data_IF_624903633579
#
_entry.id   IF_624903633579
#
_cell.length_a   1.000
_cell.length_b   1.000
_cell.length_c   1.000
_cell.angle_alpha   90.00
_cell.angle_beta   90.00
_cell.angle_gamma   90.00
#
_symmetry.space_group_name_H-M   'P 1'
#
loop_
_entity.id
_entity.type
_entity.pdbx_description
1 polymer ?
#
# COMPACT_ATOMS: atom_id res chain seq x y z
N UNK A 1 -1.76 -3.55 18.80
CA UNK A 1 -2.69 -2.60 18.11
C UNK A 1 -2.49 -3.15 16.24
N UNK A 2 -3.61 -2.97 15.60
CA UNK A 2 -3.35 -3.52 14.17
C UNK A 2 -2.20 -2.39 13.74
N UNK A 3 -1.46 -3.06 12.47
CA UNK A 3 -0.33 -1.83 11.55
C UNK A 3 -0.76 -2.31 10.28
N UNK A 4 -0.51 -0.93 9.18
CA UNK A 4 -0.74 -1.33 8.32
C UNK A 4 0.68 -0.88 7.39
N UNK A 5 0.88 -1.49 6.63
CA UNK A 5 1.94 -1.36 5.71
C UNK A 5 1.70 -0.51 4.39
N UNK A 6 1.77 0.67 4.17
CA UNK A 6 1.51 1.28 2.72
C UNK A 6 2.14 1.34 1.44
N UNK A 7 1.99 1.37 0.05
CA UNK A 7 2.91 1.56 -0.47
C UNK A 7 2.55 2.18 -1.92
N UNK A 8 3.01 3.14 -2.72
CA UNK A 8 2.55 3.92 -3.73
C UNK A 8 4.34 3.37 -4.70
N UNK A 9 3.69 2.61 -6.04
CA UNK A 9 4.49 2.02 -7.09
C UNK A 9 3.77 2.96 -8.14
N UNK A 10 5.25 3.28 -8.68
CA UNK A 10 5.44 3.13 -10.41
C UNK A 10 5.47 2.30 -11.37
N UNK A 11 4.65 1.65 -12.14
CA UNK A 11 4.61 0.48 -13.11
C UNK A 11 4.80 1.06 -14.49
N UNK A 12 5.84 0.58 -15.13
CA UNK A 12 5.69 0.71 -16.00
C UNK A 12 3.89 0.43 -17.04
N UNK A 13 4.10 0.89 -18.07
CA UNK A 13 2.34 0.20 -18.55
C UNK A 13 2.19 -0.89 -19.32
N UNK A 14 3.71 -1.02 -19.92
CA UNK A 14 3.73 -2.66 -20.18
C UNK A 14 4.02 -3.39 -19.56
N UNK A 15 4.34 -3.18 -17.93
CA UNK A 15 4.23 -4.25 -17.15
C UNK A 15 3.02 -4.68 -16.47
N UNK A 16 2.06 -4.37 -16.45
CA UNK A 16 0.82 -3.99 -15.83
C UNK A 16 0.19 -5.51 -15.56
N UNK A 17 0.40 -6.38 -16.61
CA UNK A 17 0.14 -7.46 -16.69
C UNK A 17 1.30 -8.18 -15.61
N UNK A 18 2.20 -8.20 -15.94
CA UNK A 18 3.35 -9.01 -15.22
C UNK A 18 3.36 -8.34 -13.15
N UNK A 19 2.82 -7.05 -13.25
CA UNK A 19 2.92 -6.83 -12.03
C UNK A 19 1.66 -7.23 -11.67
N UNK A 20 0.41 -7.84 -11.64
CA UNK A 20 -0.91 -7.85 -11.30
C UNK A 20 -0.26 -9.42 -10.98
N UNK A 21 0.57 -10.56 -11.66
CA UNK A 21 1.07 -11.40 -11.66
C UNK A 21 2.30 -11.84 -10.24
N UNK A 22 2.64 -10.76 -10.14
CA UNK A 22 4.13 -10.70 -9.06
C UNK A 22 3.51 -10.42 -7.95
N UNK A 23 1.58 -9.59 -7.88
CA UNK A 23 1.34 -9.23 -7.00
C UNK A 23 0.39 -10.46 -6.13
N UNK A 24 -0.33 -10.90 -7.25
CA UNK A 24 -0.72 -12.52 -6.99
C UNK A 24 -0.18 -13.76 -6.59
N UNK A 25 1.24 -13.53 -6.61
CA UNK A 25 2.26 -14.71 -6.03
C UNK A 25 2.51 -14.38 -4.35
N UNK A 26 2.72 -12.70 -4.22
CA UNK A 26 3.14 -12.13 -2.75
C UNK A 26 2.06 -12.16 -2.34
N UNK A 27 0.80 -12.20 -2.23
CA UNK A 27 -0.48 -11.81 -1.08
C UNK A 27 -0.43 -12.95 -0.41
N UNK A 28 -0.76 -14.31 -1.22
CA UNK A 28 -0.87 -15.40 -0.21
C UNK A 28 0.69 -15.54 0.28
N UNK A 29 1.56 -15.35 0.29
CA UNK A 29 3.01 -15.44 0.90
C UNK A 29 3.07 -14.34 2.09
N UNK A 30 2.65 -13.17 1.96
CA UNK A 30 3.23 -12.70 2.77
C UNK A 30 1.32 -12.80 4.07
N UNK A 31 0.73 -13.46 3.97
CA UNK A 31 -0.64 -14.21 4.04
C UNK A 31 0.28 -15.30 5.31
N UNK A 32 1.24 -15.99 4.72
CA UNK A 32 2.07 -17.54 5.45
C UNK A 32 2.55 -16.94 6.42
N UNK A 33 3.16 -15.69 6.43
CA UNK A 33 3.75 -15.08 7.09
C UNK A 33 3.03 -14.21 8.38
N UNK A 34 1.51 -14.01 8.42
CA UNK A 34 0.84 -13.52 9.31
C UNK A 34 -0.18 -12.15 8.92
N UNK A 35 0.23 -12.06 7.75
CA UNK A 35 -0.48 -10.68 7.60
C UNK A 35 -1.88 -10.94 7.49
N UNK A 36 -2.96 -9.79 7.80
CA UNK A 36 -4.18 -9.92 7.82
C UNK A 36 -5.02 -9.68 6.50
N UNK A 37 -4.37 -8.85 5.86
CA UNK A 37 -4.85 -8.66 4.21
C UNK A 37 -3.77 -7.82 3.30
N UNK A 38 -3.87 -8.33 2.42
CA UNK A 38 -2.89 -7.78 1.20
C UNK A 38 -3.69 -7.17 0.30
N UNK A 39 -3.45 -5.68 -0.05
CA UNK A 39 -4.34 -5.36 -1.45
C UNK A 39 -3.25 -4.64 -2.01
N UNK A 40 -3.06 -4.53 -3.95
CA UNK A 40 -2.39 -3.89 -4.63
C UNK A 40 -3.40 -4.00 -6.27
N UNK A 41 -3.62 -2.49 -5.91
CA UNK A 41 -4.17 -2.34 -6.39
C UNK A 41 -3.46 -1.30 -7.95
N UNK A 42 -4.20 -1.63 -9.15
CA UNK A 42 -3.45 -0.43 -10.33
C UNK A 42 -4.75 0.50 -10.47
N UNK A 43 -3.84 1.50 -10.82
CA UNK A 43 -4.45 2.88 -11.14
C UNK A 43 -5.52 3.01 -11.95
N UNK A 44 -6.94 3.24 -11.89
CA UNK A 44 -7.49 3.01 -12.96
C UNK A 44 -8.35 4.57 -13.21
N UNK A 45 -8.53 5.60 -12.18
CA UNK A 45 -8.80 7.22 -12.28
C UNK A 45 -8.04 7.72 -11.13
N UNK A 46 -6.94 8.07 -11.74
CA UNK A 46 -5.27 8.49 -10.81
C UNK A 46 -5.39 10.32 -11.23
N UNK A 47 -6.17 11.14 -10.68
CA UNK A 47 -6.11 12.68 -11.14
C UNK A 47 -4.65 13.10 -10.73
N UNK A 48 -4.27 14.07 -12.03
CA UNK A 48 -3.23 14.76 -12.10
C UNK A 48 -3.11 16.10 -10.84
N UNK A 49 -2.36 15.93 -10.08
CA UNK A 49 -2.60 17.46 -9.17
C UNK A 49 -1.86 18.76 -10.08
N UNK A 50 -1.98 20.16 -9.37
CA UNK A 50 -0.88 21.07 -9.37
C UNK A 50 -0.01 21.08 -8.65
N UNK A 51 -0.47 20.95 -7.41
CA UNK A 51 0.71 20.89 -6.50
C UNK A 51 1.29 19.17 -6.18
N UNK A 52 0.17 18.60 -5.46
CA UNK A 52 0.93 17.27 -5.43
C UNK A 52 0.04 16.18 -5.53
N UNK A 53 0.24 14.67 -6.05
CA UNK A 53 -0.37 13.64 -6.82
C UNK A 53 0.32 12.31 -6.50
N UNK A 54 -0.18 11.54 -7.01
CA UNK A 54 0.33 10.16 -6.87
C UNK A 54 1.51 9.81 -7.90
N UNK A 55 1.21 10.51 -8.59
CA UNK A 55 2.89 10.62 -10.00
C UNK A 55 3.54 11.41 -9.47
N UNK A 56 3.12 12.02 -9.01
CA UNK A 56 4.71 12.89 -8.68
C UNK A 56 5.53 12.58 -7.10
N UNK A 57 4.03 11.90 -6.27
CA UNK A 57 4.84 11.13 -5.12
C UNK A 57 5.46 9.94 -5.30
N UNK A 58 5.71 9.36 -6.26
CA UNK A 58 6.89 8.32 -6.68
C UNK A 58 7.37 8.40 -7.65
N UNK A 59 7.48 10.23 -8.20
CA UNK A 59 8.18 10.92 -9.26
C UNK A 59 7.71 9.68 -10.73
N UNK A 60 6.67 9.39 -11.11
CA UNK A 60 6.22 8.93 -11.92
C UNK A 60 6.75 9.36 -13.76
N UNK A 61 7.49 8.52 -14.35
CA UNK A 61 7.86 8.79 -15.70
C UNK A 61 6.39 8.71 -16.95
N UNK A 62 6.32 9.71 -17.80
CA UNK A 62 5.26 9.63 -18.85
C UNK A 62 5.42 7.74 -19.11
N UNK A 63 3.98 7.53 -19.41
CA UNK A 63 3.80 5.56 -19.90
C UNK A 63 3.71 4.97 -18.52
N UNK A 64 3.83 5.46 -17.13
CA UNK A 64 4.02 4.66 -15.91
C UNK A 64 2.84 5.03 -15.53
N UNK A 65 1.97 3.71 -14.87
CA UNK A 65 0.86 3.70 -13.76
C UNK A 65 1.44 3.60 -12.70
N UNK A 66 0.55 4.24 -11.75
CA UNK A 66 0.90 4.13 -10.35
C UNK A 66 -0.13 2.82 -9.58
N UNK A 67 0.53 2.16 -9.18
CA UNK A 67 -0.27 0.98 -7.90
C UNK A 67 0.21 2.07 -6.82
N UNK A 68 -1.33 1.17 -5.81
CA UNK A 68 -0.99 1.60 -5.16
C UNK A 68 -1.63 0.36 -3.82
N UNK A 69 -0.81 0.34 -2.74
CA UNK A 69 -0.95 -0.86 -1.83
C UNK A 69 -1.11 -1.02 -0.65
N UNK A 70 -1.29 -2.19 0.04
CA UNK A 70 -1.51 -1.93 1.60
C UNK A 70 -1.14 -3.62 2.01
N UNK A 71 -0.72 -3.87 3.01
CA UNK A 71 -0.45 -5.26 3.89
C UNK A 71 -1.31 -4.64 5.51
N UNK A 72 -2.22 -5.40 6.22
CA UNK A 72 -2.88 -5.19 7.36
C UNK A 72 -2.05 -6.76 8.25
N UNK A 73 -1.45 -6.33 9.30
CA UNK A 73 -0.75 -7.19 10.21
C UNK A 73 -1.40 -6.67 11.69
N UNK A 74 -1.32 -8.06 12.23
CA UNK A 74 -2.04 -8.10 13.64
C UNK A 74 -1.66 -7.19 14.63
N UNK A 75 0.02 -6.79 14.50
CA UNK A 75 0.60 -5.85 15.45
C UNK A 75 2.03 -6.04 14.48
N UNK A 76 2.56 -4.68 15.07
CA UNK A 76 4.02 -4.02 14.32
C UNK A 76 5.05 -5.17 14.83
N UNK A 77 5.42 -5.80 15.90
CA UNK A 77 6.06 -7.06 16.01
C UNK A 77 6.07 -8.12 15.08
N UNK A 78 4.79 -8.53 14.68
CA UNK A 78 4.56 -9.66 13.79
C UNK A 78 5.23 -9.20 12.40
N UNK A 79 4.61 -7.82 11.96
CA UNK A 79 5.46 -7.46 11.11
C UNK A 79 6.79 -7.27 10.14
N UNK A 80 7.58 -7.15 11.51
CA UNK A 80 8.84 -6.74 12.02
C UNK A 80 9.54 -8.26 12.10
N UNK A 81 9.15 -8.99 11.86
CA UNK A 81 9.55 -10.73 12.34
C UNK A 81 9.05 -11.06 11.12
N UNK A 82 7.39 -10.53 10.73
CA UNK A 82 7.32 -11.08 9.09
C UNK A 82 8.44 -10.73 8.57
N UNK A 83 8.93 -9.28 8.04
CA UNK A 83 10.07 -9.04 7.09
C UNK A 83 11.63 -9.37 7.25
N UNK A 84 11.62 -9.63 8.28
CA UNK A 84 12.84 -10.21 8.80
C UNK A 84 12.82 -11.72 8.26
N UNK A 85 11.63 -12.74 8.31
CA UNK A 85 11.74 -13.85 7.94
C UNK A 85 11.44 -14.50 6.39
N UNK A 86 11.03 -13.08 5.82
CA UNK A 86 10.96 -13.08 3.77
C UNK A 86 12.12 -12.74 3.41
N UNK A 87 12.85 -11.89 3.95
CA UNK A 87 13.97 -11.02 3.63
C UNK A 87 15.05 -12.21 3.52
N UNK A 88 14.89 -13.27 4.59
CA UNK A 88 15.76 -14.78 4.61
C UNK A 88 15.09 -15.81 3.74
N UNK A 89 14.00 -15.58 3.55
CA UNK A 89 13.07 -16.84 2.42
C UNK A 89 13.76 -16.82 1.09
N UNK A 90 14.76 -18.12 0.75
CA UNK A 90 15.17 -17.70 -0.76
C UNK A 90 14.32 -17.93 -1.75
N UNK A 91 12.26 -18.32 -1.40
CA UNK A 91 11.47 -17.35 -2.89
C UNK A 91 11.40 -16.00 -2.80
N UNK A 92 11.69 -15.45 -2.02
CA UNK A 92 12.05 -13.69 -2.14
C UNK A 92 12.97 -13.33 -3.20
N UNK A 93 12.36 -13.61 -4.77
CA UNK A 93 13.21 -12.78 -5.61
C UNK A 93 13.24 -11.12 -5.88
N UNK A 94 14.05 -10.61 -4.92
CA UNK A 94 14.03 -8.74 -5.29
C UNK A 94 14.64 -8.36 -6.78
N UNK A 95 15.46 -9.14 -7.41
CA UNK A 95 16.21 -9.06 -8.34
C UNK A 95 15.46 -8.70 -10.02
N UNK A 96 14.23 -9.73 -9.94
CA UNK A 96 13.09 -9.84 -11.21
C UNK A 96 11.67 -8.74 -10.55
N UNK A 97 11.69 -7.62 -9.88
CA UNK A 97 10.76 -6.66 -9.99
C UNK A 97 10.14 -6.31 -11.16
N UNK A 98 8.97 -6.20 -11.26
CA UNK A 98 8.02 -5.54 -12.35
C UNK A 98 8.05 -4.39 -12.50
N UNK A 99 9.13 -3.19 -11.72
CA UNK A 99 8.54 -1.83 -11.11
C UNK A 99 9.98 -1.51 -10.75
N UNK A 100 10.33 -0.15 -10.41
CA UNK A 100 11.26 0.45 -10.30
C UNK A 100 11.25 0.56 -8.74
N UNK A 101 11.74 -0.50 -7.80
CA UNK A 101 11.83 -0.06 -6.32
C UNK A 101 12.49 1.03 -5.86
N UNK A 102 13.04 1.83 -6.46
CA UNK A 102 13.87 3.03 -5.79
C UNK A 102 13.02 4.30 -5.63
N UNK A 103 11.84 4.02 -6.62
CA UNK A 103 10.84 4.87 -6.59
C UNK A 103 9.74 4.56 -5.68
N UNK A 104 9.60 3.48 -5.96
CA UNK A 104 8.49 2.61 -4.17
C UNK A 104 8.40 3.87 -3.46
N UNK A 105 7.84 4.19 -2.86
CA UNK A 105 7.15 5.09 -1.29
C UNK A 105 6.53 3.58 -0.67
N UNK A 106 6.90 3.57 0.21
CA UNK A 106 6.29 3.02 1.64
C UNK A 106 6.41 3.59 3.27
N UNK A 107 5.25 2.71 3.64
CA UNK A 107 5.46 3.40 5.65
C UNK A 107 4.89 2.38 5.94
N UNK A 108 5.04 2.35 7.38
CA UNK A 108 4.21 1.91 7.87
C UNK A 108 3.17 2.79 8.92
N UNK A 109 1.98 2.36 9.36
CA UNK A 109 1.26 3.43 9.81
C UNK A 109 0.11 2.06 10.73
N UNK A 110 -0.18 3.22 11.77
CA UNK A 110 -1.12 2.93 12.91
C UNK A 110 -2.96 3.46 12.63
N UNK A 111 -3.48 2.26 12.32
CA UNK A 111 -4.56 2.35 11.92
C UNK A 111 -5.50 2.91 12.59
N UNK A 112 -6.01 4.24 12.28
CA UNK A 112 -7.30 5.06 13.44
C UNK A 112 -8.50 4.65 13.00
N UNK A 113 -8.77 4.41 11.92
CA UNK A 113 -10.18 4.52 11.81
C UNK A 113 -10.03 3.02 11.30
N UNK A 114 -11.22 2.17 11.26
CA UNK A 114 -10.93 0.52 10.65
C UNK A 114 -12.62 0.26 10.54
N UNK A 115 -13.31 0.55 9.93
CA UNK A 115 -15.04 0.39 10.02
C UNK A 115 -15.42 -0.46 8.65
N UNK A 116 -15.92 -0.88 8.46
CA UNK A 116 -17.04 -1.88 7.82
C UNK A 116 -17.06 -3.01 7.94
N UNK A 117 -18.56 -3.88 7.00
CA UNK A 117 -18.58 -5.08 7.45
C UNK A 117 -17.71 -5.99 7.52
N UNK A 118 -16.45 -5.84 6.40
CA UNK A 118 -15.36 -6.98 6.10
C UNK A 118 -16.49 -7.99 5.65
N UNK A 119 -15.33 -8.52 4.47
CA UNK A 119 -15.19 -9.59 3.72
C UNK A 119 -14.73 -9.64 2.64
N UNK A 120 -14.72 -10.64 1.25
CA UNK A 120 -14.37 -10.40 0.39
C UNK A 120 -13.85 -8.94 -0.59
N UNK A 121 -12.73 -8.21 -1.04
CA UNK A 121 -12.67 -7.20 -1.25
C UNK A 121 -13.67 -6.69 -3.05
N UNK A 122 -13.93 -5.58 -3.10
CA UNK A 122 -14.97 -5.11 -3.96
C UNK A 122 -13.76 -3.57 -4.50
N UNK A 123 -14.53 -2.93 -5.41
CA UNK A 123 -13.69 -1.49 -5.76
C UNK A 123 -12.27 -0.85 -4.43
N UNK A 124 -11.49 -0.83 -4.93
CA UNK A 124 -10.35 -0.14 -3.99
C UNK A 124 -10.74 1.63 -4.66
N UNK A 125 -10.81 2.31 -3.23
CA UNK A 125 -10.90 3.84 -3.54
C UNK A 125 -9.86 4.02 -2.21
N UNK A 126 -8.86 4.94 -2.29
CA UNK A 126 -8.34 5.49 -1.21
C UNK A 126 -7.44 6.47 -1.33
N UNK A 127 -7.35 7.50 -0.63
CA UNK A 127 -6.59 9.02 -0.68
C UNK A 127 -4.93 8.40 0.39
N UNK A 128 -4.01 9.32 -0.22
CA UNK A 128 -3.11 9.37 0.76
C UNK A 128 -2.76 10.53 0.88
N UNK A 129 -2.89 11.25 2.84
CA UNK A 129 -3.08 12.88 2.27
C UNK A 129 -1.34 12.82 3.70
N UNK A 130 -0.66 13.95 3.34
CA UNK A 130 0.12 14.34 4.13
C UNK A 130 -0.83 15.16 5.78
N UNK A 131 -0.48 14.94 6.84
CA UNK A 131 -0.81 15.26 7.61
C UNK A 131 0.65 15.98 9.14
N UNK A 132 0.48 16.80 9.43
CA UNK A 132 1.52 17.37 10.41
C UNK A 132 1.50 16.42 11.62
N UNK A 133 2.63 15.70 11.95
CA UNK A 133 2.52 15.79 13.38
C UNK A 133 1.61 16.05 14.32
N UNK A 134 1.82 17.48 14.48
CA UNK A 134 1.26 18.18 15.68
C UNK A 134 -0.44 17.84 15.54
N UNK A 135 -1.16 17.71 14.14
CA UNK A 135 -2.67 17.59 13.79
C UNK A 135 -3.02 16.71 13.64
N UNK A 136 -2.36 15.49 14.13
CA UNK A 136 -2.96 13.84 13.75
C UNK A 136 -4.11 14.22 14.48
N UNK A 137 -4.23 14.19 15.70
CA UNK A 137 -5.62 14.30 16.44
C UNK A 137 -6.68 14.75 16.35
N UNK A 138 -6.36 16.11 15.72
CA UNK A 138 -7.62 16.62 15.33
C UNK A 138 -8.13 16.33 13.87
N UNK A 139 -7.55 15.58 12.86
CA UNK A 139 -7.62 15.14 11.65
C UNK A 139 -8.63 13.36 11.67
N UNK A 140 -8.25 12.91 13.19
CA UNK A 140 -8.34 11.54 13.61
C UNK A 140 -10.13 12.18 13.84
N UNK A 141 -10.39 13.28 15.16
CA UNK A 141 -11.94 13.32 14.94
C UNK A 141 -12.74 13.60 14.23
N UNK A 142 -12.10 14.25 13.02
CA UNK A 142 -12.76 14.88 11.73
C UNK A 142 -13.25 13.77 10.87
N UNK A 143 -12.72 13.04 10.50
CA UNK A 143 -12.68 11.13 9.96
C UNK A 143 -13.84 10.60 10.49
N UNK A 144 -14.15 10.86 12.08
CA UNK A 144 -14.50 10.24 12.38
C UNK A 144 -15.93 11.23 12.72
N UNK A 145 -16.16 12.08 12.62
CA UNK A 145 -17.30 12.99 13.28
C UNK A 145 -18.46 13.40 11.86
N UNK A 146 -18.01 12.75 10.59
CA UNK A 146 -19.43 12.79 9.78
C UNK A 146 -20.72 11.94 9.80
N UNK A 147 -20.83 11.12 10.79
CA UNK A 147 -22.13 10.86 10.96
C UNK A 147 -22.34 11.95 11.76
N UNK A 148 -24.01 12.17 11.50
CA UNK A 148 -24.62 13.37 12.39
C UNK A 148 -25.87 13.61 11.52
#
# INVERSE_FOLDING_TARGET
MAYVMGCVIPVEGSNRERFVEQAEKAAPFFREFGAKSVIDAVGDDVPKGEVTDFHRSVAAKDGELIAFGWIAWPDKVTKDAAETAMMADPRMDISDMAFDGKRMIFGGFEPVVDEGPGGAFGYVDGFVLAVPTADQAVFVQLLISTES
#
